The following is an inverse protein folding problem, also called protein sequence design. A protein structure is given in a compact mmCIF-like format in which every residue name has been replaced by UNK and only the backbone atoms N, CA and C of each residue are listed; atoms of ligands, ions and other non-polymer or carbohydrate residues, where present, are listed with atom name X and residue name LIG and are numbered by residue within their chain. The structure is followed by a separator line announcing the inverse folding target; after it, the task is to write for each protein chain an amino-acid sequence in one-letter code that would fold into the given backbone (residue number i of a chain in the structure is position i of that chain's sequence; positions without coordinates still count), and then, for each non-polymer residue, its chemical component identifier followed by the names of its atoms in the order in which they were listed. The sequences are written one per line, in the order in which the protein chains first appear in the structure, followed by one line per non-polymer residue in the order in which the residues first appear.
data_IF_756011930117
#
_entry.id   IF_756011930117
#
_cell.length_a   1.000
_cell.length_b   1.000
_cell.length_c   1.000
_cell.angle_alpha   90.00
_cell.angle_beta   90.00
_cell.angle_gamma   90.00
#
_symmetry.space_group_name_H-M   'P 1'
#
loop_
_entity.id
_entity.type
_entity.pdbx_description
1 polymer ?
#
# COMPACT_ATOMS: atom_id res chain seq x y z
N UNK A 1 4.17 17.03 -14.20
CA UNK A 1 3.35 16.06 -14.82
C UNK A 1 2.80 15.19 -13.84
N UNK A 2 3.74 14.52 -12.70
CA UNK A 2 3.17 14.12 -11.73
C UNK A 2 2.10 14.39 -10.90
N UNK A 3 2.15 15.84 -11.01
CA UNK A 3 0.71 16.57 -10.14
C UNK A 3 -0.12 16.20 -10.87
N UNK A 4 0.02 16.77 -11.89
CA UNK A 4 -1.22 16.59 -12.92
C UNK A 4 -1.92 15.08 -13.43
N UNK A 5 -1.18 14.42 -13.21
CA UNK A 5 -1.82 12.31 -13.38
C UNK A 5 -2.25 12.44 -11.73
N UNK A 6 -1.89 12.98 -10.75
CA UNK A 6 -2.55 12.90 -9.61
C UNK A 6 -3.50 13.17 -9.41
N UNK A 7 -4.06 14.70 -9.63
CA UNK A 7 -5.21 15.59 -10.12
C UNK A 7 -6.69 14.94 -10.95
N UNK A 8 -5.59 14.07 -12.02
CA UNK A 8 -6.71 13.53 -13.17
C UNK A 8 -7.33 12.25 -12.02
N UNK A 9 -6.55 11.92 -11.71
CA UNK A 9 -7.02 10.26 -11.00
C UNK A 9 -7.88 10.62 -9.67
N UNK A 10 -7.60 11.84 -9.38
CA UNK A 10 -8.15 12.03 -8.13
C UNK A 10 -9.81 12.58 -8.78
N UNK A 11 -10.13 13.56 -9.66
CA UNK A 11 -11.01 13.84 -10.18
C UNK A 11 -12.26 12.47 -10.74
N UNK A 12 -11.05 11.84 -11.52
CA UNK A 12 -12.47 11.23 -12.23
C UNK A 12 -12.86 10.25 -11.36
N UNK A 13 -12.21 9.73 -9.91
CA UNK A 13 -12.09 9.00 -8.80
C UNK A 13 -13.72 9.54 -8.32
N UNK A 14 -13.31 10.60 -7.77
CA UNK A 14 -14.48 11.79 -7.39
C UNK A 14 -15.42 11.74 -8.14
N UNK A 15 -15.34 12.10 -9.01
CA UNK A 15 -16.86 11.99 -10.25
C UNK A 15 -17.36 10.60 -10.18
N UNK A 16 -16.60 9.35 -10.56
CA UNK A 16 -17.35 8.05 -10.51
C UNK A 16 -18.03 7.77 -9.04
N UNK A 17 -17.39 8.20 -7.57
CA UNK A 17 -17.79 8.37 -6.34
C UNK A 17 -19.34 9.35 -6.61
N UNK A 18 -19.32 10.45 -6.82
CA UNK A 18 -20.67 11.22 -7.13
C UNK A 18 -21.62 10.80 -7.58
N UNK A 19 -21.17 10.33 -8.87
CA UNK A 19 -22.34 9.56 -9.57
C UNK A 19 -23.01 8.30 -9.07
N UNK A 20 -22.47 7.49 -8.77
CA UNK A 20 -22.61 6.16 -7.66
C UNK A 20 -23.41 6.27 -6.41
N UNK A 21 -23.18 7.20 -6.09
CA UNK A 21 -23.67 7.47 -4.01
C UNK A 21 -24.97 8.08 -4.69
N UNK A 22 -25.55 8.66 -5.96
CA UNK A 22 -26.92 8.79 -6.34
C UNK A 22 -27.83 7.20 -6.00
N UNK A 23 -27.46 6.20 -6.50
CA UNK A 23 -28.12 5.23 -6.49
C UNK A 23 -27.99 4.74 -4.81
N UNK A 24 -27.37 4.98 -4.28
CA UNK A 24 -27.86 4.62 -2.71
C UNK A 24 -27.62 3.31 -2.10
N UNK A 25 -27.41 2.44 -2.71
CA UNK A 25 -27.01 0.83 -2.52
C UNK A 25 -25.48 0.59 -1.69
N UNK A 26 -25.81 0.19 -1.16
CA UNK A 26 -24.37 -0.88 -0.11
C UNK A 26 -22.60 -0.87 -1.49
N UNK A 27 -22.99 -1.58 -2.54
CA UNK A 27 -22.46 -1.42 -3.44
C UNK A 27 -21.41 -0.05 -4.46
N UNK A 28 -22.41 0.88 -4.22
CA UNK A 28 -21.81 1.95 -4.50
C UNK A 28 -20.93 2.59 -3.33
N UNK A 29 -20.78 2.19 -2.18
CA UNK A 29 -20.30 2.59 -1.01
C UNK A 29 -19.01 1.80 -1.14
N UNK A 30 -18.96 0.60 -1.66
CA UNK A 30 -18.20 -0.72 -1.71
C UNK A 30 -17.48 0.19 -3.36
N UNK A 31 -17.83 0.62 -4.68
CA UNK A 31 -17.50 1.12 -5.61
C UNK A 31 -16.33 2.25 -5.15
N UNK A 32 -17.00 2.93 -4.55
CA UNK A 32 -17.02 4.38 -3.87
C UNK A 32 -15.13 4.05 -3.23
N UNK A 33 -14.94 3.23 -2.21
CA UNK A 33 -14.42 2.47 -1.84
C UNK A 33 -12.64 1.94 -2.22
N UNK A 34 -13.26 1.53 -3.22
CA UNK A 34 -12.06 0.44 -4.15
C UNK A 34 -11.66 1.78 -5.18
N UNK A 35 -12.60 2.76 -5.44
CA UNK A 35 -12.30 4.29 -6.27
C UNK A 35 -10.65 4.76 -5.36
N UNK A 36 -11.11 5.11 -4.06
CA UNK A 36 -10.58 6.08 -3.10
C UNK A 36 -9.30 5.23 -2.96
N UNK A 37 -9.33 4.30 -2.85
CA UNK A 37 -7.93 3.04 -2.84
C UNK A 37 -7.33 3.21 -3.87
N UNK A 38 -7.92 3.07 -5.06
CA UNK A 38 -6.96 3.05 -6.55
C UNK A 38 -6.29 4.68 -6.77
N UNK A 39 -7.10 5.67 -6.09
CA UNK A 39 -6.45 7.05 -5.95
C UNK A 39 -5.21 6.78 -4.57
N UNK A 40 -5.55 5.87 -3.86
CA UNK A 40 -4.37 6.05 -2.80
C UNK A 40 -3.29 5.39 -3.35
N UNK A 41 -3.07 3.96 -4.00
CA UNK A 41 -2.54 3.85 -5.16
C UNK A 41 -1.11 4.42 -5.43
N UNK A 42 -2.16 5.19 -6.22
CA UNK A 42 -1.37 6.11 -7.18
C UNK A 42 -0.70 7.08 -6.65
N UNK A 43 -1.22 7.98 -5.52
CA UNK A 43 -0.32 8.88 -4.79
C UNK A 43 0.55 8.00 -3.93
N UNK A 44 0.64 6.79 -3.26
CA UNK A 44 1.62 5.99 -3.05
C UNK A 44 2.74 5.88 -3.99
N UNK A 45 2.47 5.09 -4.89
CA UNK A 45 3.62 5.08 -6.00
C UNK A 45 4.56 6.56 -6.53
N UNK A 46 3.41 7.35 -6.73
CA UNK A 46 3.98 8.65 -6.99
C UNK A 46 5.39 9.20 -5.72
N UNK A 47 4.40 9.01 -4.31
CA UNK A 47 5.49 9.56 -3.42
C UNK A 47 6.86 8.61 -3.54
N UNK A 48 6.73 7.41 -3.72
CA UNK A 48 7.99 6.17 -3.81
C UNK A 48 8.93 6.30 -4.83
N UNK A 49 8.05 6.69 -6.22
CA UNK A 49 9.03 7.32 -7.11
C UNK A 49 9.65 8.81 -7.13
N UNK A 50 8.94 9.60 -6.66
CA UNK A 50 9.64 10.97 -6.03
C UNK A 50 10.30 11.07 -5.24
N UNK A 51 10.52 9.89 -4.59
CA UNK A 51 11.83 9.71 -3.21
C UNK A 51 13.19 8.83 -3.95
N UNK A 52 12.69 8.51 -4.84
CA UNK A 52 13.57 7.59 -5.51
C UNK A 52 14.42 8.35 -6.75
N UNK A 53 13.80 9.10 -7.55
CA UNK A 53 14.41 9.90 -8.03
C UNK A 53 14.75 10.83 -7.64
N UNK A 54 14.58 11.63 -6.01
CA UNK A 54 15.34 12.42 -5.75
C UNK A 54 16.64 11.83 -5.06
N UNK A 55 16.74 10.67 -4.37
CA UNK A 55 17.76 9.96 -4.23
C UNK A 55 18.62 9.52 -4.71
N UNK A 56 18.56 9.05 -5.81
CA UNK A 56 19.55 8.30 -6.99
C UNK A 56 20.01 7.12 -6.59
N UNK A 57 20.06 6.52 -5.25
CA UNK A 57 20.12 5.02 -5.44
C UNK A 57 18.64 4.39 -4.40
N UNK A 58 18.74 3.37 -4.84
CA UNK A 58 17.76 2.43 -3.87
C UNK A 58 17.96 2.17 -2.57
N UNK A 59 17.53 3.05 -1.54
CA UNK A 59 17.83 3.07 -0.23
C UNK A 59 16.52 1.97 -0.04
N UNK A 60 16.85 0.88 0.70
CA UNK A 60 16.11 -0.24 0.83
C UNK A 60 14.81 0.31 1.93
N UNK A 61 15.45 1.09 2.81
CA UNK A 61 14.80 1.80 3.73
C UNK A 61 13.05 1.94 3.04
N UNK A 62 13.04 3.13 2.17
CA UNK A 62 12.20 3.61 1.92
C UNK A 62 11.22 2.93 1.14
N UNK A 63 11.69 2.23 0.42
CA UNK A 63 11.48 0.85 -1.13
C UNK A 63 10.93 -0.08 -0.34
N UNK A 64 11.03 -0.72 0.99
CA UNK A 64 10.33 -1.30 2.06
C UNK A 64 9.35 -0.72 2.95
N UNK A 65 9.17 0.53 3.05
CA UNK A 65 7.96 1.08 3.57
C UNK A 65 6.92 1.15 2.79
N UNK A 66 7.56 0.78 1.14
CA UNK A 66 6.21 1.11 0.42
C UNK A 66 5.55 -0.09 0.20
N UNK A 67 6.61 -0.79 -0.31
CA UNK A 67 6.17 -2.65 -0.46
C UNK A 67 5.12 -2.40 1.39
N UNK A 68 5.70 -2.21 2.73
CA UNK A 68 4.57 -2.21 3.73
C UNK A 68 3.22 -1.54 3.24
N UNK A 69 3.09 -0.65 2.92
CA UNK A 69 1.84 0.53 2.44
C UNK A 69 0.99 -0.08 1.17
N UNK A 70 1.97 -0.61 0.23
CA UNK A 70 1.19 -1.09 -0.47
C UNK A 70 0.36 -2.32 0.07
N UNK A 71 1.14 -3.65 0.81
CA UNK A 71 0.24 -4.37 1.34
C UNK A 71 -0.42 -4.26 2.08
N UNK A 72 -0.92 -3.61 2.97
CA UNK A 72 -1.92 -2.43 4.08
C UNK A 72 -3.25 -2.50 3.25
N UNK A 73 -2.57 -1.53 2.22
CA UNK A 73 -4.01 -1.27 1.04
C UNK A 73 -4.63 -2.34 0.69
N UNK A 74 -4.04 -3.61 0.11
CA UNK A 74 -4.28 -4.58 -0.86
C UNK A 74 -5.45 -5.28 0.57
N UNK A 75 -4.85 -5.40 1.56
CA UNK A 75 -5.54 -5.74 3.31
C UNK A 75 -7.04 -5.22 2.96
N UNK A 76 -6.78 -3.66 3.12
CA UNK A 76 -8.04 -3.10 3.07
C UNK A 76 -9.15 -3.32 2.19
N UNK A 77 -8.82 -3.51 1.10
CA UNK A 77 -9.47 -3.93 -0.32
C UNK A 77 -10.38 -5.12 -0.03
N UNK A 78 -9.24 -6.29 0.17
CA UNK A 78 -9.87 -7.69 0.15
C UNK A 78 -10.95 -7.55 1.29
N UNK A 79 -10.52 -7.23 2.89
CA UNK A 79 -11.72 -6.80 3.46
C UNK A 79 -12.67 -6.18 3.25
N UNK A 80 -13.09 -5.50 2.83
CA UNK A 80 -14.05 -4.41 1.91
C UNK A 80 -14.83 -5.68 0.80
N UNK A 81 -14.47 -6.53 0.17
CA UNK A 81 -14.71 -7.53 -1.08
C UNK A 81 -15.10 -8.44 -0.32
N UNK A 82 -14.65 -9.17 1.14
CA UNK A 82 -14.81 -10.30 1.48
C UNK A 82 -16.12 -10.17 2.84
N UNK A 83 -16.39 -8.87 2.86
CA UNK A 83 -17.75 -8.55 3.54
C UNK A 83 -18.79 -8.33 2.90
N UNK A 84 -18.55 -8.14 1.27
CA UNK A 84 -20.04 -8.29 0.31
C UNK A 84 -20.21 -9.72 0.17
N UNK A 85 -18.63 -10.76 -0.15
CA UNK A 85 -19.26 -12.06 0.01
C UNK A 85 -19.44 -13.11 1.04
N UNK A 86 -19.51 -12.37 2.34
CA UNK A 86 -20.37 -13.14 3.15
C UNK A 86 -21.43 -13.88 3.63
N UNK A 87 -22.18 -13.65 2.56
CA UNK A 87 -23.33 -14.03 2.42
C UNK A 87 -23.77 -15.06 1.09
N UNK A 88 -22.29 -15.10 0.10
CA UNK A 88 -22.42 -15.75 -1.20
C UNK A 88 -21.83 -17.63 -0.37
N UNK A 89 -21.49 -18.44 -1.30
CA UNK A 89 -21.01 -19.51 -0.90
C UNK A 89 -19.68 -19.36 -0.26
N UNK A 90 -19.22 -20.28 0.95
CA UNK A 90 -18.45 -20.23 1.91
C UNK A 90 -16.76 -20.25 1.45
N UNK A 91 -16.84 -20.82 0.27
CA UNK A 91 -14.95 -21.46 -0.45
C UNK A 91 -14.52 -19.86 -0.78
N UNK A 92 -15.44 -18.43 -1.60
CA UNK A 92 -14.87 -17.50 -1.97
C UNK A 92 -14.28 -16.55 -0.34
N UNK A 93 -15.31 -16.77 0.55
CA UNK A 93 -14.85 -15.94 1.74
C UNK A 93 -13.37 -16.95 2.81
N UNK A 94 -13.46 -17.97 2.05
CA UNK A 94 -12.39 -18.45 2.62
C UNK A 94 -10.68 -18.33 1.83
N UNK A 95 -11.42 -18.35 0.23
CA UNK A 95 -9.83 -17.82 -0.28
C UNK A 95 -9.70 -16.07 0.07
N UNK A 96 -10.72 -15.52 0.13
CA UNK A 96 -10.12 -14.16 0.91
C UNK A 96 -9.36 -14.27 2.21
N UNK A 97 -9.81 -14.86 2.90
CA UNK A 97 -9.11 -15.18 4.61
C UNK A 97 -7.81 -15.31 4.16
N UNK A 98 -7.48 -16.35 3.42
CA UNK A 98 -6.17 -17.07 3.21
C UNK A 98 -5.54 -16.00 2.80
N UNK A 99 -5.70 -15.19 1.55
CA UNK A 99 -4.68 -14.68 1.04
C UNK A 99 -4.92 -12.99 1.72
N UNK A 100 -5.62 -12.70 2.85
CA UNK A 100 -5.85 -11.60 3.44
C UNK A 100 -4.35 -12.09 4.44
N UNK A 101 -4.57 -13.15 5.07
CA UNK A 101 -3.52 -14.13 5.89
C UNK A 101 -2.03 -13.94 5.18
N UNK A 102 -2.05 -14.06 4.11
CA UNK A 102 -0.61 -14.04 3.24
C UNK A 102 -0.10 -12.59 3.53
N UNK A 103 -1.10 -11.50 2.60
CA UNK A 103 -0.46 -10.11 3.16
C UNK A 103 0.00 -10.09 4.33
N UNK A 104 -0.70 -10.17 5.07
CA UNK A 104 -0.72 -9.94 6.61
C UNK A 104 1.25 -10.50 7.12
N UNK A 105 1.60 -11.88 6.79
CA UNK A 105 2.51 -12.25 6.59
C UNK A 105 3.14 -11.90 5.59
N UNK A 106 3.57 -11.04 5.01
CA UNK A 106 4.30 -10.24 3.98
C UNK A 106 4.69 -8.82 4.89
N UNK A 107 4.01 -8.17 4.99
CA UNK A 107 3.79 -7.01 5.95
C UNK A 107 5.13 -7.53 7.14
N UNK A 108 4.71 -8.47 7.68
CA UNK A 108 5.30 -8.94 8.79
C UNK A 108 6.70 -8.99 8.49
N UNK A 109 7.31 -9.40 7.03
CA UNK A 109 8.49 -10.02 6.73
C UNK A 109 9.00 -8.73 6.44
N UNK A 110 8.42 -7.55 5.89
CA UNK A 110 9.24 -6.59 5.30
C UNK A 110 9.28 -5.99 6.44
N UNK A 111 8.25 -5.39 7.14
CA UNK A 111 9.11 -5.35 8.70
C UNK A 111 10.15 -5.74 9.34
N UNK A 112 9.79 -6.92 9.23
CA UNK A 112 11.47 -7.44 10.06
C UNK A 112 12.74 -7.17 8.76
N UNK A 113 12.76 -7.36 7.63
CA UNK A 113 13.72 -6.68 6.68
C UNK A 113 14.20 -5.56 7.02
N UNK A 114 13.08 -4.40 7.10
CA UNK A 114 12.96 -3.11 7.42
C UNK A 114 13.93 -2.75 8.81
N UNK A 115 13.61 -3.63 9.49
CA UNK A 115 14.14 -3.14 10.78
C UNK A 115 15.71 -3.84 11.01
N UNK A 116 16.11 -5.18 10.11
CA UNK A 116 17.74 -5.77 9.90
C UNK A 116 18.23 -4.58 9.07
N UNK A 117 17.72 -3.82 8.06
CA UNK A 117 18.27 -3.01 7.46
C UNK A 117 18.80 -2.00 8.21
N UNK A 118 17.79 -1.23 9.38
CA UNK A 118 17.88 -0.16 9.95
C UNK A 118 19.52 -0.34 10.75
N UNK A 119 19.46 -1.81 10.97
CA UNK A 119 20.45 -2.47 12.26
C UNK A 119 21.57 -2.40 11.64
N UNK A 120 21.46 -2.51 10.43
CA UNK A 120 23.21 -2.79 9.84
C UNK A 120 24.11 -1.10 9.39
N UNK A 121 22.95 -0.46 9.26
CA UNK A 121 23.66 1.03 8.94
C UNK A 121 23.92 1.93 10.48
N UNK A 122 23.33 1.21 11.20
CA UNK A 122 24.07 1.80 12.91
C UNK A 122 25.25 1.17 13.53
N UNK A 123 25.99 0.25 12.94
CA UNK A 123 27.65 -0.06 13.39
C UNK A 123 28.16 1.17 12.97
N UNK A 124 28.60 1.55 14.06
CA UNK A 124 29.78 2.86 13.50
C UNK A 124 31.06 2.12 12.98
N UNK A 125 31.81 2.38 12.13
CA UNK A 125 32.76 2.21 11.79
C UNK A 125 33.93 2.51 13.18
N UNK A 126 34.27 1.02 13.59
CA UNK A 126 34.94 1.30 14.37
C UNK A 126 36.81 1.17 13.99
N UNK A 127 36.71 2.62 13.39
CA UNK A 127 37.81 2.85 13.25
C UNK A 127 38.98 3.24 14.81
N UNK A 128 39.25 2.02 14.86
CA UNK A 128 40.76 1.62 15.72
C UNK A 128 41.55 1.85 14.79
N UNK A 129 42.16 3.14 15.06
CA UNK A 129 43.85 3.27 14.46
C UNK A 129 44.13 3.99 15.81
N UNK A 130 44.42 3.57 16.62
CA UNK A 130 45.55 3.91 17.51
C UNK A 130 46.46 3.54 17.01
N UNK A 131 47.45 3.81 15.96
CA UNK A 131 49.20 3.45 16.03
C UNK A 131 49.59 4.84 15.33
N UNK A 132 50.75 5.17 15.35
CA UNK A 132 52.24 5.39 14.80
C UNK A 132 52.02 7.40 14.91
#
# INVERSE_FOLDING_TARGET
MLLAAAVAVLVATAYGLAVGIADGTADAVVSALDGLLLVFIVLELLAGVRATVAEHRLIAEPFLLVGIIASIKEIVVLTLKAQETRGSDGSEFSDAMIEIGVLGGLVVGLSVASFLVRRKEREPEEEDEDDV
#
